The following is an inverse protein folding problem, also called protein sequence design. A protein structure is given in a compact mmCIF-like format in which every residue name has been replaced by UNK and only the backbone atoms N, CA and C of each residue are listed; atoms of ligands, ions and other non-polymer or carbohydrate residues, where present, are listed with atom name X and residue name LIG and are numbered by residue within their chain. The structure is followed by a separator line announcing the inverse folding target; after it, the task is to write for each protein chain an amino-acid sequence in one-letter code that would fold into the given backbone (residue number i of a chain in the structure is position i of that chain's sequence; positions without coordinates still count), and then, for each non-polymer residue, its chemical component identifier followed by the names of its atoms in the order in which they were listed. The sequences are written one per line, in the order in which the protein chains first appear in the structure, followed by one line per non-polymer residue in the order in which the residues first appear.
data_IF_881459830258
#
_entry.id   IF_881459830258
#
_cell.length_a   1.000
_cell.length_b   1.000
_cell.length_c   1.000
_cell.angle_alpha   90.00
_cell.angle_beta   90.00
_cell.angle_gamma   90.00
#
_symmetry.space_group_name_H-M   'P 1'
#
loop_
_entity.id
_entity.type
_entity.pdbx_description
1 polymer ?
#
# COMPACT_ATOMS: atom_id res chain seq x y z
N UNK A 1 10.60 -7.10 24.98
CA UNK A 1 9.93 -7.78 24.42
C UNK A 1 10.32 -6.98 23.03
N UNK A 2 10.72 -8.28 22.42
CA UNK A 2 11.07 -7.80 20.73
C UNK A 2 10.12 -7.97 20.00
N UNK A 3 9.66 -6.80 19.40
CA UNK A 3 7.81 -6.39 18.78
C UNK A 3 8.18 -7.01 17.74
N UNK A 4 6.99 -8.33 17.24
CA UNK A 4 7.09 -9.05 15.96
C UNK A 4 6.05 -8.72 15.26
N UNK A 5 6.99 -8.79 13.98
CA UNK A 5 6.86 -8.19 12.63
C UNK A 5 5.65 -9.47 11.73
N UNK A 6 4.89 -8.64 11.26
CA UNK A 6 3.97 -10.00 10.17
C UNK A 6 3.67 -8.72 8.77
N UNK A 7 4.34 -9.38 7.53
CA UNK A 7 4.34 -8.58 6.64
C UNK A 7 3.84 -9.21 5.49
N UNK A 8 2.50 -8.78 4.84
CA UNK A 8 1.39 -9.48 3.72
C UNK A 8 1.90 -8.39 2.82
N UNK A 9 1.82 -8.80 1.59
CA UNK A 9 1.25 -8.46 0.31
C UNK A 9 -0.69 -8.07 0.03
N UNK A 10 -1.29 -7.41 -0.15
CA UNK A 10 -2.43 -7.07 -0.79
C UNK A 10 -2.77 -6.56 -1.87
N UNK A 11 -3.39 -7.07 -2.89
CA UNK A 11 -3.74 -6.35 -4.33
C UNK A 11 -5.24 -6.05 -3.95
N UNK A 12 -5.25 -4.67 -4.43
CA UNK A 12 -6.19 -3.37 -4.28
C UNK A 12 -7.42 -3.45 -5.39
N UNK A 13 -7.12 -4.57 -6.57
CA UNK A 13 -7.79 -4.75 -7.11
C UNK A 13 -7.96 -6.34 -7.71
N UNK A 14 -8.81 -6.44 -8.00
CA UNK A 14 -9.27 -7.81 -8.79
C UNK A 14 -8.61 -7.99 -10.48
N UNK A 15 -8.32 -9.25 -10.32
CA UNK A 15 -7.04 -9.33 -11.71
C UNK A 15 -8.29 -8.36 -12.86
N UNK A 16 -9.21 -8.57 -13.08
CA UNK A 16 -10.62 -8.32 -13.77
C UNK A 16 -11.03 -6.72 -14.03
N UNK A 17 -10.43 -6.38 -12.96
CA UNK A 17 -11.21 -4.73 -12.49
C UNK A 17 -9.91 -3.46 -13.04
N UNK A 18 -8.77 -4.34 -13.16
CA UNK A 18 -7.88 -3.02 -12.94
C UNK A 18 -7.02 -3.62 -14.60
N UNK A 19 -7.55 -1.90 -15.09
CA UNK A 19 -7.74 -2.34 -16.93
C UNK A 19 -6.69 -0.98 -17.30
N UNK A 20 -5.40 -0.34 -16.64
CA UNK A 20 -4.25 0.30 -17.46
C UNK A 20 -3.93 -0.23 -18.49
N UNK A 21 -3.69 0.12 -19.54
CA UNK A 21 -3.41 -0.36 -20.55
C UNK A 21 -1.74 -1.02 -20.80
N UNK A 22 -1.11 -0.41 -19.87
CA UNK A 22 0.62 -0.47 -19.49
C UNK A 22 0.84 -1.07 -18.42
N UNK A 23 -0.39 -2.10 -17.94
CA UNK A 23 0.76 -2.94 -16.64
C UNK A 23 1.02 -3.99 -17.12
N UNK A 24 1.67 -4.63 -18.23
CA UNK A 24 1.82 -5.45 -18.15
C UNK A 24 1.84 -6.42 -17.19
N UNK A 25 0.91 -7.00 -16.57
CA UNK A 25 0.55 -8.25 -15.53
C UNK A 25 0.90 -7.89 -14.22
N UNK A 26 1.45 -5.93 -14.16
CA UNK A 26 1.40 -5.38 -12.48
C UNK A 26 0.07 -4.96 -12.59
N UNK A 27 -0.30 -5.72 -11.13
CA UNK A 27 -1.38 -4.32 -10.19
C UNK A 27 -1.37 -4.75 -8.79
N UNK A 28 -1.61 -3.23 -8.65
CA UNK A 28 -1.37 -2.06 -8.07
C UNK A 28 -1.83 -2.86 -6.44
N UNK A 29 -0.58 -3.15 -5.36
CA UNK A 29 -0.62 -3.82 -3.87
C UNK A 29 -0.25 -2.65 -3.12
N UNK A 30 -0.34 -3.31 -1.60
CA UNK A 30 0.38 -2.64 -0.48
C UNK A 30 0.83 -3.70 0.22
N UNK A 31 2.10 -3.12 0.53
CA UNK A 31 3.06 -4.41 1.61
C UNK A 31 2.37 -3.81 3.18
N UNK A 32 1.80 -4.43 3.58
CA UNK A 32 1.64 -4.28 5.01
C UNK A 32 2.19 -4.78 5.93
N UNK A 33 2.86 -4.38 7.01
CA UNK A 33 3.40 -3.91 8.62
C UNK A 33 2.67 -4.27 8.91
N UNK A 34 2.26 -5.54 10.04
CA UNK A 34 1.56 -5.43 10.89
C UNK A 34 2.07 -5.87 12.51
N UNK A 35 1.88 -5.01 13.42
CA UNK A 35 1.74 -6.37 14.76
C UNK A 35 1.52 -7.69 14.65
N UNK A 36 1.73 -8.23 15.55
CA UNK A 36 1.55 -9.98 15.75
C UNK A 36 1.24 -9.54 17.36
N UNK A 37 1.64 -8.48 18.22
CA UNK A 37 1.04 -8.47 19.60
C UNK A 37 -0.54 -8.30 19.70
N UNK A 38 -1.72 -9.29 19.87
CA UNK A 38 -2.73 -9.06 20.44
C UNK A 38 -3.54 -7.98 21.35
N UNK A 39 -2.67 -6.76 20.84
CA UNK A 39 -2.89 -5.89 22.18
C UNK A 39 -4.36 -4.74 21.32
N UNK A 40 -5.13 -5.22 20.61
CA UNK A 40 -6.28 -4.64 19.79
C UNK A 40 -5.71 -3.61 18.73
N UNK A 41 -6.55 -3.05 18.56
CA UNK A 41 -6.59 -2.10 16.94
C UNK A 41 -5.89 -1.18 17.04
N UNK A 42 -5.18 -0.78 15.95
CA UNK A 42 -3.65 0.01 16.29
C UNK A 42 -4.08 1.26 14.88
N UNK A 43 -3.91 2.79 15.26
CA UNK A 43 -3.80 3.44 13.72
C UNK A 43 -3.69 3.15 12.57
N UNK A 44 -3.70 3.32 11.36
CA UNK A 44 -3.55 3.06 10.29
C UNK A 44 -2.37 4.11 9.54
N UNK A 45 -1.73 3.98 8.90
CA UNK A 45 -0.80 4.65 8.55
C UNK A 45 -0.50 4.42 6.77
N UNK A 46 -0.99 4.92 5.47
CA UNK A 46 -0.65 4.30 4.47
C UNK A 46 0.33 5.51 3.69
N UNK A 47 1.69 4.61 3.58
CA UNK A 47 2.90 5.21 2.79
C UNK A 47 2.36 5.05 1.23
N UNK A 48 2.30 6.85 0.82
CA UNK A 48 2.48 6.65 -0.73
C UNK A 48 4.20 7.32 -1.11
N UNK A 49 4.73 6.19 -1.65
CA UNK A 49 6.13 6.60 -2.20
C UNK A 49 6.41 8.14 -3.39
N UNK A 50 7.11 8.27 -3.21
CA UNK A 50 7.22 9.41 -4.75
C UNK A 50 7.78 8.77 -5.59
N UNK A 51 8.24 9.44 -6.29
CA UNK A 51 9.00 8.70 -8.09
C UNK A 51 8.27 9.63 -9.21
N UNK A 52 7.65 10.86 -9.38
CA UNK A 52 7.12 11.19 -10.12
C UNK A 52 6.55 9.93 -11.16
N UNK A 53 5.62 9.98 -10.46
CA UNK A 53 4.51 8.59 -11.65
C UNK A 53 5.63 7.81 -12.03
N UNK A 54 6.91 7.90 -12.59
CA UNK A 54 7.83 6.87 -13.08
C UNK A 54 8.26 5.88 -12.64
N UNK A 55 8.36 5.73 -11.11
CA UNK A 55 8.21 4.28 -10.33
C UNK A 55 7.89 4.97 -8.84
N UNK A 56 7.76 3.96 -8.12
CA UNK A 56 7.26 4.12 -6.75
C UNK A 56 8.42 3.60 -5.75
N UNK A 57 9.01 5.04 -5.28
CA UNK A 57 10.58 4.98 -4.48
C UNK A 57 10.48 4.11 -3.35
N UNK A 58 11.36 3.22 -3.26
CA UNK A 58 12.15 1.89 -2.44
C UNK A 58 12.16 2.85 -1.42
N UNK A 59 13.08 3.89 -1.34
CA UNK A 59 14.11 4.99 -0.50
C UNK A 59 12.70 4.97 0.57
N UNK A 60 11.56 5.88 0.11
CA UNK A 60 10.07 6.60 0.51
C UNK A 60 9.64 5.94 0.96
N UNK A 61 9.62 4.53 1.11
CA UNK A 61 8.20 3.39 1.04
C UNK A 61 9.00 2.38 2.61
N UNK A 62 9.19 0.96 2.10
CA UNK A 62 9.04 0.56 3.48
C UNK A 62 10.57 1.29 4.55
N UNK A 63 11.35 2.51 4.61
CA UNK A 63 11.96 2.74 5.85
C UNK A 63 11.09 3.77 6.70
N UNK A 64 10.27 4.39 5.67
CA UNK A 64 9.19 5.45 6.42
C UNK A 64 8.21 4.75 7.18
N UNK A 65 7.62 3.72 6.62
CA UNK A 65 6.38 2.08 6.94
C UNK A 65 7.26 2.25 8.10
N UNK A 66 8.29 1.47 7.83
CA UNK A 66 9.10 0.83 9.57
C UNK A 66 9.37 2.00 10.59
N UNK A 67 9.30 3.09 10.67
CA UNK A 67 9.40 4.40 11.56
C UNK A 67 8.25 4.53 12.01
N UNK A 68 6.86 4.17 11.17
CA UNK A 68 5.83 4.50 11.91
C UNK A 68 4.82 2.88 12.47
N UNK A 69 5.57 2.03 11.63
CA UNK A 69 5.72 0.84 13.08
C UNK A 69 6.04 0.72 13.98
N UNK A 70 7.55 1.70 14.14
CA UNK A 70 7.69 1.41 15.53
C UNK A 70 7.28 2.62 16.38
N UNK A 71 6.39 3.40 15.86
CA UNK A 71 5.39 4.29 16.57
C UNK A 71 4.24 3.75 17.15
N UNK A 72 3.67 2.41 16.78
CA UNK A 72 2.35 1.06 17.01
C UNK A 72 2.05 1.75 15.94
N UNK A 73 1.72 2.32 14.43
CA UNK A 73 0.72 2.31 13.64
C UNK A 73 0.86 0.73 13.23
N UNK A 74 0.03 0.13 12.87
CA UNK A 74 -0.03 -0.70 11.42
C UNK A 74 -0.10 0.21 10.08
N UNK A 75 1.12 -0.08 9.29
CA UNK A 75 1.63 0.61 7.97
C UNK A 75 1.85 -0.43 6.87
N UNK A 76 1.46 0.61 5.69
CA UNK A 76 0.82 0.10 4.27
C UNK A 76 1.61 0.96 3.55
N UNK A 77 2.35 0.32 3.02
CA UNK A 77 3.71 0.96 1.34
C UNK A 77 2.48 0.59 -0.03
N UNK A 78 1.83 1.77 -0.52
CA UNK A 78 1.16 1.73 -1.56
C UNK A 78 2.28 1.59 -2.98
N UNK A 79 2.25 0.61 -3.66
CA UNK A 79 2.63 0.76 -5.06
C UNK A 79 1.97 0.78 -5.89
N UNK A 80 1.74 1.76 -6.02
CA UNK A 80 0.59 2.22 -7.47
C UNK A 80 0.84 2.35 -8.88
N UNK A 81 0.32 2.67 -9.44
CA UNK A 81 0.39 2.63 -10.87
C UNK A 81 1.32 3.73 -11.53
N UNK A 82 2.55 3.56 -12.24
CA UNK A 82 2.99 4.31 -12.35
C UNK A 82 3.49 4.34 -14.43
N UNK A 83 4.20 5.21 -14.95
CA UNK A 83 4.14 5.35 -16.49
C UNK A 83 6.16 5.26 -16.41
N UNK A 84 6.68 4.34 -16.39
CA UNK A 84 7.82 4.46 -16.62
C UNK A 84 8.19 4.79 -18.25
N UNK A 85 7.88 3.90 -19.06
CA UNK A 85 7.73 3.70 -20.69
C UNK A 85 7.18 5.49 -20.71
N UNK A 86 5.72 6.45 -20.02
CA UNK A 86 5.41 7.79 -20.99
C UNK A 86 4.95 7.25 -22.10
N UNK A 87 4.42 5.93 -22.15
CA UNK A 87 3.60 5.72 -23.42
C UNK A 87 2.05 5.80 -23.20
N UNK A 88 1.42 5.56 -22.36
CA UNK A 88 0.30 5.31 -22.32
C UNK A 88 -0.21 6.95 -20.96
N UNK A 89 -1.01 7.97 -21.12
CA UNK A 89 -1.60 8.87 -19.80
C UNK A 89 -1.92 7.97 -18.63
N UNK A 90 -1.58 8.19 -17.26
CA UNK A 90 -1.86 8.01 -15.62
C UNK A 90 -3.30 8.51 -15.97
N UNK A 91 -3.73 9.17 -16.57
CA UNK A 91 -5.02 9.89 -15.70
C UNK A 91 -5.20 9.71 -14.38
N UNK A 92 -6.78 9.68 -14.06
CA UNK A 92 -7.12 9.64 -12.57
C UNK A 92 -6.31 7.60 -11.87
N UNK A 93 -5.26 6.94 -12.85
CA UNK A 93 -5.41 6.05 -12.35
C UNK A 93 -4.52 5.86 -11.05
N UNK A 94 -3.25 6.48 -10.36
CA UNK A 94 -2.80 6.50 -9.17
C UNK A 94 -3.70 7.32 -8.16
N UNK A 95 -4.82 7.81 -8.51
CA UNK A 95 -5.47 8.54 -7.25
C UNK A 95 -6.24 7.03 -7.40
N UNK A 96 -7.14 6.82 -7.92
CA UNK A 96 -7.99 5.62 -7.90
C UNK A 96 -7.63 4.25 -6.73
N UNK A 97 -6.02 4.36 -7.54
CA UNK A 97 -5.03 3.51 -6.76
C UNK A 97 -5.18 3.42 -4.95
N UNK A 98 -5.16 4.76 -4.75
CA UNK A 98 -5.13 5.67 -3.34
C UNK A 98 -6.18 5.16 -3.14
N UNK A 99 -7.28 5.46 -3.54
CA UNK A 99 -8.93 5.57 -3.00
C UNK A 99 -9.10 4.35 -2.72
N UNK A 100 -8.59 3.49 -3.43
CA UNK A 100 -9.58 1.38 -3.40
C UNK A 100 -8.03 1.21 -2.35
N UNK A 101 -7.06 1.71 -2.19
CA UNK A 101 -6.59 1.19 -1.11
C UNK A 101 -7.31 1.37 0.46
N UNK A 102 -7.24 2.65 -0.11
CA UNK A 102 -8.54 3.76 1.54
C UNK A 102 -9.28 2.69 1.60
N UNK A 103 -10.47 2.53 0.83
CA UNK A 103 -11.54 1.80 0.74
C UNK A 103 -11.48 0.40 0.82
N UNK A 104 -10.14 -0.47 0.96
CA UNK A 104 -10.08 -1.87 1.06
C UNK A 104 -9.52 -1.96 2.30
N UNK A 105 -8.82 -0.95 2.96
CA UNK A 105 -8.08 -0.83 4.55
C UNK A 105 -9.61 -0.81 5.65
N UNK A 106 -10.50 0.09 5.15
CA UNK A 106 -11.36 0.43 5.94
C UNK A 106 -12.55 -0.74 5.74
N UNK A 107 -12.60 -1.48 4.88
CA UNK A 107 -13.40 -2.81 4.35
C UNK A 107 -12.52 -3.48 5.25
N UNK A 108 -11.80 -4.23 5.49
CA UNK A 108 -10.67 -5.40 6.44
C UNK A 108 -9.92 -4.59 7.65
N UNK A 109 -10.61 -3.62 8.15
CA UNK A 109 -9.84 -2.90 9.33
C UNK A 109 -9.99 -4.25 10.35
N UNK A 110 -11.30 -5.11 10.89
CA UNK A 110 -10.81 -5.85 11.83
C UNK A 110 -10.21 -7.17 11.67
N UNK A 111 -9.86 -7.30 10.36
CA UNK A 111 -8.44 -8.54 10.10
C UNK A 111 -7.73 -8.25 9.85
N UNK A 112 -7.45 -6.96 9.56
CA UNK A 112 -6.03 -6.04 9.79
C UNK A 112 -5.22 -5.45 11.94
N UNK A 113 -6.40 -5.52 12.18
CA UNK A 113 -6.34 -4.73 13.53
C UNK A 113 -6.20 -3.89 13.05
N UNK A 114 -7.19 -2.80 12.50
CA UNK A 114 -6.95 -0.95 12.63
C UNK A 114 -8.06 -0.53 12.69
N UNK A 115 -7.91 0.37 13.72
CA UNK A 115 -9.16 1.74 14.20
C UNK A 115 -9.43 2.51 13.14
#
# INVERSE_FOLDING_TARGET
MEKRMRREKIRIWEAEEYRYAMAYGFVPNLTAYLHEEADGPRPCMIVVPGGAYSFASIREGQPVAERFYGMGYNAFVLTYTCNPLRMEPLRLQPLQDLARAVRLLRKEADRLEID
#
